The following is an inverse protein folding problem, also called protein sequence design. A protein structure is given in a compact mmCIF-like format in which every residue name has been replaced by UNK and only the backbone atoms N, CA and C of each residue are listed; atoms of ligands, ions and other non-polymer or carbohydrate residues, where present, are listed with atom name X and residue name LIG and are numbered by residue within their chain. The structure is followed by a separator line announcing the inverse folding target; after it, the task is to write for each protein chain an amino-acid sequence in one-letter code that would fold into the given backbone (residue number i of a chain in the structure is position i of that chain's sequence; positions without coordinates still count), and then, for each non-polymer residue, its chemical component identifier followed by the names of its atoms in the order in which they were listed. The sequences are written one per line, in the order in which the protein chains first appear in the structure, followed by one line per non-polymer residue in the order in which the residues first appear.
data_IF_430337119769
#
_entry.id   IF_430337119769
#
_cell.length_a   1.000
_cell.length_b   1.000
_cell.length_c   1.000
_cell.angle_alpha   90.00
_cell.angle_beta   90.00
_cell.angle_gamma   90.00
#
_symmetry.space_group_name_H-M   'P 1'
#
loop_
_entity.id
_entity.type
_entity.pdbx_description
1 polymer ?
#
# COMPACT_ATOMS: atom_id res chain seq x y z
N UNK A 1 -18.73 -4.15 -23.21
CA UNK A 1 -18.45 -3.36 -22.57
C UNK A 1 -19.14 -2.91 -21.36
N UNK A 2 -18.48 -3.34 -19.98
CA UNK A 2 -19.08 -3.41 -18.63
C UNK A 2 -19.18 -1.70 -18.66
N UNK A 3 -20.19 -1.54 -18.36
CA UNK A 3 -20.74 -0.25 -17.49
C UNK A 3 -20.45 -0.18 -16.41
N UNK A 4 -20.38 1.33 -15.70
CA UNK A 4 -20.33 2.11 -14.48
C UNK A 4 -20.94 1.39 -13.21
N UNK A 5 -22.17 0.51 -13.94
CA UNK A 5 -22.98 -0.43 -12.92
C UNK A 5 -21.97 -1.81 -12.87
N UNK A 6 -21.13 -1.97 -13.39
CA UNK A 6 -20.06 -3.62 -12.98
C UNK A 6 -19.22 -2.66 -12.02
N UNK A 7 -18.95 -1.79 -11.71
CA UNK A 7 -17.73 -1.29 -11.18
C UNK A 7 -18.44 -0.74 -9.82
N UNK A 8 -19.80 -0.57 -9.96
CA UNK A 8 -20.01 -0.01 -8.39
C UNK A 8 -20.36 -1.52 -7.58
N UNK A 9 -21.20 -2.74 -8.74
CA UNK A 9 -21.02 -3.76 -7.98
C UNK A 9 -20.05 -4.77 -7.51
N UNK A 10 -18.45 -4.30 -8.03
CA UNK A 10 -17.11 -5.05 -7.66
C UNK A 10 -17.04 -4.40 -6.01
N UNK A 11 -17.57 -2.90 -6.08
CA UNK A 11 -16.93 -2.21 -5.10
C UNK A 11 -17.71 -2.91 -3.62
N UNK A 12 -19.24 -3.30 -4.19
CA UNK A 12 -20.36 -3.45 -3.13
C UNK A 12 -19.89 -5.09 -2.67
N UNK A 13 -19.14 -5.98 -3.33
CA UNK A 13 -18.89 -7.36 -3.04
C UNK A 13 -17.65 -7.36 -2.03
N UNK A 14 -17.01 -6.33 -1.66
CA UNK A 14 -15.82 -6.14 -0.50
C UNK A 14 -16.04 -5.45 0.31
N UNK A 15 -17.19 -5.41 1.20
CA UNK A 15 -17.95 -4.79 2.08
C UNK A 15 -18.26 -5.64 3.47
N UNK A 16 -17.61 -7.11 2.78
CA UNK A 16 -17.97 -8.36 3.82
C UNK A 16 -16.80 -8.95 4.47
N UNK A 17 -15.37 -8.68 4.29
CA UNK A 17 -14.14 -9.31 4.83
C UNK A 17 -13.80 -8.17 5.48
N UNK A 18 -14.16 -7.99 6.62
CA UNK A 18 -13.43 -7.50 8.05
C UNK A 18 -12.79 -5.98 7.97
N UNK A 19 -13.42 -4.82 8.32
CA UNK A 19 -12.75 -3.81 9.32
C UNK A 19 -11.27 -4.49 9.76
N UNK A 20 -10.39 -3.58 9.14
CA UNK A 20 -9.09 -4.19 10.10
C UNK A 20 -7.87 -4.83 8.99
N UNK A 21 -8.30 -4.40 7.82
CA UNK A 21 -7.37 -5.08 6.89
C UNK A 21 -5.99 -3.82 6.93
N UNK A 22 -4.96 -3.99 6.73
CA UNK A 22 -3.93 -3.24 7.22
C UNK A 22 -3.81 -1.90 5.50
N UNK A 23 -3.63 -1.70 5.72
CA UNK A 23 -3.80 -0.54 5.14
C UNK A 23 -3.17 -1.24 3.43
N UNK A 24 -1.55 -1.84 3.50
CA UNK A 24 -1.22 -2.45 2.66
C UNK A 24 -1.07 -3.93 2.33
N UNK A 25 -2.25 -4.21 2.94
CA UNK A 25 -3.06 -5.46 2.28
C UNK A 25 -3.81 -5.26 0.92
N UNK A 26 -3.91 -3.68 0.59
CA UNK A 26 -4.51 -3.45 -0.53
C UNK A 26 -3.54 -3.00 -1.45
N UNK A 27 -2.48 -2.45 -1.45
CA UNK A 27 -1.20 -2.92 -2.07
C UNK A 27 -0.47 -4.41 -2.91
N UNK A 28 -0.42 -4.33 -3.75
CA UNK A 28 0.42 -5.77 -4.23
C UNK A 28 1.78 -6.15 -4.08
N UNK A 29 1.54 -7.29 -3.08
CA UNK A 29 2.79 -7.29 -2.27
C UNK A 29 4.29 -7.65 -2.79
N UNK A 30 4.13 -7.90 -4.39
CA UNK A 30 5.83 -7.79 -5.00
C UNK A 30 5.97 -6.44 -5.15
N UNK A 31 5.09 -5.32 -5.91
CA UNK A 31 4.94 -3.68 -5.79
C UNK A 31 5.78 -3.35 -4.27
N UNK A 32 5.14 -3.57 -3.20
CA UNK A 32 5.33 -3.00 -1.06
C UNK A 32 7.14 -3.48 -1.88
N UNK A 33 7.41 -4.89 -1.83
CA UNK A 33 9.00 -5.07 -1.75
C UNK A 33 9.37 -4.61 -2.66
N UNK A 34 9.51 -4.55 -4.03
CA UNK A 34 10.30 -3.65 -4.99
C UNK A 34 10.40 -2.14 -4.32
N UNK A 35 9.52 -1.60 -3.49
CA UNK A 35 9.87 0.15 -3.04
C UNK A 35 10.33 0.25 -2.01
N UNK A 36 10.05 -1.06 -0.83
CA UNK A 36 10.55 -1.07 -0.01
C UNK A 36 12.41 -1.07 -0.04
N UNK A 37 12.52 -1.87 -1.52
CA UNK A 37 14.11 -2.29 -1.69
C UNK A 37 14.61 -1.28 -2.44
N UNK A 38 14.18 -0.52 -2.88
CA UNK A 38 14.42 0.71 -3.80
C UNK A 38 15.03 1.89 -2.79
N UNK A 39 13.81 2.55 -1.87
CA UNK A 39 14.25 3.41 -0.89
C UNK A 39 15.15 3.05 -0.24
N UNK A 40 15.29 1.23 0.33
CA UNK A 40 16.22 1.57 1.13
C UNK A 40 17.80 1.28 0.28
N UNK A 41 17.74 0.96 -0.48
CA UNK A 41 18.86 0.78 -1.58
C UNK A 41 19.00 2.22 -1.92
N UNK A 42 18.21 3.34 -2.10
CA UNK A 42 18.56 4.80 -2.23
C UNK A 42 18.96 5.71 -1.12
N UNK A 43 18.95 5.37 -0.14
CA UNK A 43 18.62 5.99 1.14
C UNK A 43 20.35 5.11 1.80
N UNK A 44 20.90 3.99 1.43
CA UNK A 44 22.31 2.92 1.55
C UNK A 44 23.06 4.27 0.90
N UNK A 45 22.94 4.67 -0.70
CA UNK A 45 23.78 5.26 -1.36
C UNK A 45 23.79 6.74 -0.47
N UNK A 46 22.95 7.12 0.11
CA UNK A 46 22.97 8.76 0.62
C UNK A 46 24.33 8.32 2.01
N UNK A 47 24.46 6.96 2.29
CA UNK A 47 25.19 6.98 3.64
C UNK A 47 24.12 6.70 5.12
N UNK A 48 22.42 7.01 4.52
CA UNK A 48 21.88 6.86 5.67
C UNK A 48 21.11 5.71 5.39
N UNK A 49 21.28 4.69 6.92
CA UNK A 49 20.77 3.92 6.86
C UNK A 49 19.07 3.86 7.19
N UNK A 50 17.90 3.58 6.39
CA UNK A 50 16.99 3.41 7.14
C UNK A 50 16.40 2.03 7.22
N UNK A 51 15.50 1.82 8.27
CA UNK A 51 15.03 0.05 8.06
C UNK A 51 13.53 -0.12 7.36
N UNK A 52 14.26 -1.35 6.82
CA UNK A 52 12.52 -1.97 6.54
C UNK A 52 11.37 -1.55 6.88
N UNK A 53 10.96 -1.41 7.91
CA UNK A 53 10.22 -1.29 9.02
C UNK A 53 9.31 0.18 8.94
N UNK A 54 10.97 1.03 9.27
CA UNK A 54 10.05 2.65 9.14
C UNK A 54 10.17 3.31 7.63
N UNK A 55 10.66 2.15 6.26
CA UNK A 55 9.95 2.49 5.18
C UNK A 55 8.60 1.56 4.70
N UNK A 56 7.97 0.33 5.80
CA UNK A 56 6.58 0.14 5.60
C UNK A 56 5.92 0.89 6.57
N UNK A 57 6.12 1.83 7.87
CA UNK A 57 5.35 2.52 8.36
C UNK A 57 5.11 3.84 7.53
N UNK A 58 5.99 4.28 6.78
CA UNK A 58 5.72 5.60 5.67
C UNK A 58 4.80 5.69 5.08
N UNK A 59 5.07 4.29 4.26
CA UNK A 59 3.83 3.74 3.06
C UNK A 59 2.41 3.81 3.93
N UNK A 60 2.57 3.41 4.80
CA UNK A 60 1.18 2.76 5.90
C UNK A 60 0.38 4.63 6.29
N UNK A 61 1.03 5.06 6.51
CA UNK A 61 0.76 6.95 7.14
C UNK A 61 0.75 7.60 5.73
N UNK A 62 0.96 7.33 4.46
CA UNK A 62 0.81 7.69 3.18
C UNK A 62 -0.61 7.80 2.77
N UNK A 63 -0.85 5.90 2.93
CA UNK A 63 -1.79 5.69 2.72
C UNK A 63 -3.20 6.01 2.99
N UNK A 64 -3.32 6.06 4.56
CA UNK A 64 -3.67 6.26 5.50
C UNK A 64 -4.02 7.74 5.52
N UNK A 65 -3.06 9.02 5.07
CA UNK A 65 -3.81 9.98 4.79
C UNK A 65 -4.16 10.66 3.19
N UNK A 66 -4.14 9.74 2.42
CA UNK A 66 -5.13 9.29 1.42
C UNK A 66 -6.05 9.24 0.99
N UNK A 67 -6.49 8.38 2.45
CA UNK A 67 -7.83 7.54 2.33
C UNK A 67 -8.55 8.37 3.67
N UNK A 68 -7.89 9.89 4.26
CA UNK A 68 -8.77 10.81 4.66
C UNK A 68 -8.72 11.95 3.76
#
# INVERSE_FOLDING_TARGET
MYGVETLQMAGAKQQTVGQFGDPLDTLDSTILEAIITHVVHVFQKQKQSISRNTVRNFIRNRLDNIQN
#
